data_IF_662686686669
#
_entry.id   IF_662686686669
#
_cell.length_a   1.000
_cell.length_b   1.000
_cell.length_c   1.000
_cell.angle_alpha   90.00
_cell.angle_beta   90.00
_cell.angle_gamma   90.00
#
_symmetry.space_group_name_H-M   'P 1'
#
loop_
_entity.id
_entity.type
_entity.pdbx_description
1 polymer ?
#
# COMPACT_ATOMS: atom_id res chain seq x y z
N UNK A 1 18.56 12.55 -11.32
CA UNK A 1 18.32 11.70 -10.57
C UNK A 1 17.43 10.68 -11.37
N UNK A 2 17.85 9.07 -10.29
CA UNK A 2 16.62 8.19 -11.42
C UNK A 2 15.10 8.47 -10.78
N UNK A 3 14.74 8.58 -11.66
CA UNK A 3 13.07 8.40 -11.98
C UNK A 3 12.15 7.89 -10.52
N UNK A 4 11.24 8.06 -10.08
CA UNK A 4 10.52 7.51 -8.88
C UNK A 4 9.84 6.00 -9.60
N UNK A 5 9.64 5.22 -9.20
CA UNK A 5 9.24 3.66 -9.32
C UNK A 5 8.24 3.43 -8.79
N UNK A 6 7.66 4.14 -7.69
CA UNK A 6 6.36 3.79 -7.30
C UNK A 6 5.52 4.93 -7.75
N UNK A 7 4.69 4.74 -8.73
CA UNK A 7 3.92 5.95 -9.25
C UNK A 7 2.47 4.50 -9.41
N UNK A 8 1.39 5.45 -9.65
CA UNK A 8 -0.36 4.81 -9.70
C UNK A 8 0.13 4.28 -11.41
N UNK A 9 0.16 3.12 -11.82
CA UNK A 9 -0.02 2.47 -12.74
C UNK A 9 -1.84 2.17 -13.37
N UNK A 10 -1.33 1.54 -14.45
CA UNK A 10 -3.18 1.17 -15.23
C UNK A 10 -3.35 -0.54 -14.99
N UNK A 11 -2.15 -0.93 -14.25
CA UNK A 11 -2.45 -2.54 -14.27
C UNK A 11 -3.96 -2.89 -12.98
N UNK A 12 -4.25 -3.95 -13.58
CA UNK A 12 -5.43 -4.18 -13.12
C UNK A 12 -5.10 -5.13 -11.93
N UNK A 13 -5.87 -4.60 -10.48
CA UNK A 13 -5.21 -5.42 -9.11
C UNK A 13 -5.81 -6.89 -9.16
N UNK A 14 -6.61 -7.04 -9.53
CA UNK A 14 -7.62 -8.17 -9.34
C UNK A 14 -6.64 -9.19 -10.07
N UNK A 15 -5.98 -8.84 -10.90
CA UNK A 15 -5.25 -9.81 -11.87
C UNK A 15 -3.63 -10.04 -11.26
N UNK A 16 -3.21 -9.04 -10.62
CA UNK A 16 -2.16 -8.91 -10.23
C UNK A 16 -2.25 -10.02 -8.70
N UNK A 17 -3.52 -9.77 -8.08
CA UNK A 17 -3.67 -10.75 -6.78
C UNK A 17 -3.77 -12.21 -7.55
N UNK A 18 -4.57 -12.35 -8.36
CA UNK A 18 -4.59 -13.85 -8.61
C UNK A 18 -3.21 -14.38 -9.44
N UNK A 19 -2.51 -13.44 -9.54
CA UNK A 19 -0.97 -14.05 -9.71
C UNK A 19 -0.45 -14.59 -8.57
N UNK A 20 -0.72 -13.97 -7.87
CA UNK A 20 -0.30 -14.60 -6.29
C UNK A 20 0.10 -15.86 -6.30
N UNK A 21 1.06 -17.35 -5.88
CA UNK A 21 0.89 -18.61 -6.11
C UNK A 21 0.34 -18.75 -5.17
N UNK A 22 0.46 -18.14 -3.65
CA UNK A 22 0.46 -18.76 -2.22
C UNK A 22 -0.88 -18.50 -2.34
N UNK A 23 -2.31 -19.53 -2.02
CA UNK A 23 -3.63 -19.25 -2.40
C UNK A 23 -4.36 -18.80 -1.20
N UNK A 24 -3.16 -18.95 0.53
CA UNK A 24 -4.23 -18.02 1.70
C UNK A 24 -3.60 -16.92 1.13
N UNK A 25 -2.05 -16.02 0.56
CA UNK A 25 -2.05 -14.89 0.52
C UNK A 25 -2.74 -14.29 -0.53
N UNK A 26 -3.15 -14.74 -1.60
CA UNK A 26 -4.19 -14.28 -2.47
C UNK A 26 -5.57 -13.83 -1.87
N UNK A 27 -6.23 -15.00 -0.81
CA UNK A 27 -7.15 -14.15 -0.09
C UNK A 27 -7.21 -13.57 0.51
N UNK A 28 -6.38 -13.55 1.34
CA UNK A 28 -5.35 -11.95 2.93
C UNK A 28 -5.63 -11.23 1.70
N UNK A 29 -5.33 -11.43 0.63
CA UNK A 29 -4.77 -10.19 -0.32
C UNK A 29 -6.37 -9.45 -0.67
N UNK A 30 -7.25 -10.22 -0.89
CA UNK A 30 -8.72 -9.75 -1.39
C UNK A 30 -9.06 -9.14 0.10
N UNK A 31 -9.12 -9.78 1.04
CA UNK A 31 -9.73 -9.46 2.38
C UNK A 31 -9.29 -8.20 2.62
N UNK A 32 -7.81 -8.04 2.78
CA UNK A 32 -7.18 -6.84 2.49
C UNK A 32 -7.64 -5.43 2.08
N UNK A 33 -8.08 -5.77 0.89
CA UNK A 33 -8.68 -5.05 -0.86
C UNK A 33 -9.53 -4.74 0.15
N UNK A 34 -10.95 -5.20 0.12
CA UNK A 34 -12.06 -4.94 0.51
C UNK A 34 -11.84 -3.68 2.22
N UNK A 35 -10.76 -4.36 3.33
CA UNK A 35 -11.00 -3.81 4.47
C UNK A 35 -10.46 -2.35 3.83
N UNK A 36 -9.60 -2.16 3.16
CA UNK A 36 -8.82 -1.47 3.06
C UNK A 36 -9.60 0.07 2.08
N UNK A 37 -10.56 -0.31 1.23
CA UNK A 37 -10.85 0.47 0.66
C UNK A 37 -12.20 1.23 1.60
N UNK A 38 -12.43 0.01 2.59
CA UNK A 38 -13.89 0.22 3.16
C UNK A 38 -13.00 1.53 4.08
N UNK A 39 -11.73 1.53 4.80
CA UNK A 39 -11.55 2.38 5.85
C UNK A 39 -11.19 3.76 5.26
N UNK A 40 -10.46 3.61 3.94
CA UNK A 40 -10.05 4.64 3.33
C UNK A 40 -11.22 5.69 2.33
N UNK A 41 -12.73 5.00 2.37
CA UNK A 41 -12.94 5.23 1.02
C UNK A 41 -12.90 5.77 -0.16
N UNK A 42 -11.31 4.68 -0.67
CA UNK A 42 -10.81 5.15 -2.20
C UNK A 42 -10.16 3.76 -2.70
N UNK A 43 -10.65 3.62 -3.87
CA UNK A 43 -10.58 2.19 -4.31
C UNK A 43 -8.45 1.85 -4.74
N UNK A 44 -8.91 0.40 -4.44
CA UNK A 44 -7.55 0.02 -4.62
C UNK A 44 -6.88 0.20 -6.59
N UNK A 45 -5.64 0.73 -6.03
CA UNK A 45 -5.00 1.32 -7.55
C UNK A 45 -3.45 0.56 -7.44
N UNK A 46 -3.17 -0.24 -8.19
CA UNK A 46 -1.52 -0.64 -8.61
C UNK A 46 -0.61 0.52 -9.00
N UNK A 47 0.55 0.32 -7.50
CA UNK A 47 1.54 1.20 -7.31
C UNK A 47 2.76 0.61 -7.87
N UNK A 48 3.38 1.15 -8.53
CA UNK A 48 4.58 0.53 -9.29
C UNK A 48 4.37 -1.25 -9.76
N UNK A 49 5.51 -2.23 -9.66
CA UNK A 49 4.86 -3.47 -10.04
C UNK A 49 4.25 -4.21 -9.00
N UNK A 50 4.21 -3.81 -7.31
CA UNK A 50 3.85 -4.86 -6.90
C UNK A 50 3.04 -3.96 -5.20
N UNK A 51 2.47 -2.67 -5.52
CA UNK A 51 2.30 -2.03 -4.07
C UNK A 51 0.80 -1.53 -4.49
N UNK A 52 -0.29 -2.51 -3.89
CA UNK A 52 -1.64 -2.17 -4.00
C UNK A 52 -1.64 -1.25 -3.09
N UNK A 53 -2.34 0.36 -3.26
CA UNK A 53 -2.47 1.15 -2.49
C UNK A 53 -3.68 1.63 -2.67
N UNK A 54 -4.26 2.38 -1.89
CA UNK A 54 -5.12 3.47 -1.29
C UNK A 54 -4.97 4.74 -0.92
N UNK A 55 -6.00 5.42 -1.89
CA UNK A 55 -5.29 7.24 -1.78
C UNK A 55 -4.33 7.27 -2.25
N UNK A 56 -3.79 8.90 -2.27
CA UNK A 56 -2.64 9.35 -2.02
C UNK A 56 -2.52 10.63 -1.44
N UNK A 57 -0.81 10.94 -1.14
CA UNK A 57 -0.61 12.44 -0.35
C UNK A 57 0.70 12.35 -1.25
N UNK A 58 1.01 14.10 -1.50
CA UNK A 58 2.02 14.76 -1.76
C UNK A 58 3.04 15.04 -1.56
N UNK A 59 4.27 14.20 -1.40
CA UNK A 59 5.31 14.79 -0.25
C UNK A 59 6.12 15.56 -0.58
N UNK A 60 6.72 16.76 -0.08
CA UNK A 60 7.99 17.50 -0.67
C UNK A 60 8.93 17.51 0.43
N UNK A 61 10.06 17.10 0.11
CA UNK A 61 11.87 17.71 0.86
C UNK A 61 12.15 18.91 0.80
N UNK A 62 12.43 19.27 2.26
CA UNK A 62 13.91 20.44 2.56
C UNK A 62 14.87 20.33 0.81
N UNK A 63 14.94 19.36 0.14
CA UNK A 63 15.69 19.09 -0.93
C UNK A 63 15.16 19.74 -2.26
N UNK A 64 13.84 19.97 -2.24
CA UNK A 64 13.27 20.02 -3.33
C UNK A 64 12.77 19.07 -4.38
N UNK A 65 12.93 17.54 -3.70
CA UNK A 65 12.55 16.34 -4.13
C UNK A 65 11.15 16.06 -3.46
N UNK A 66 9.85 16.20 -4.39
CA UNK A 66 8.89 15.91 -4.39
C UNK A 66 8.33 14.79 -4.81
N UNK A 67 7.10 14.00 -4.86
CA UNK A 67 6.09 12.98 -5.71
C UNK A 67 5.01 13.00 -5.09
N UNK A 68 4.24 11.96 -5.45
CA UNK A 68 3.00 11.22 -4.81
C UNK A 68 3.49 9.59 -4.13
N UNK A 69 2.34 9.18 -3.14
CA UNK A 69 2.59 8.23 -2.54
C UNK A 69 1.25 7.55 -1.88
N UNK A 70 0.87 6.32 -2.37
CA UNK A 70 -0.13 5.77 -1.60
C UNK A 70 -0.39 6.44 0.25
N UNK A 71 -1.56 6.59 0.69
CA UNK A 71 -1.91 7.05 2.05
C UNK A 71 -2.01 5.29 2.95
N UNK A 72 -2.84 4.27 2.14
CA UNK A 72 -2.30 3.54 2.79
C UNK A 72 -2.25 2.09 1.34
N UNK A 73 -0.95 0.65 1.83
CA UNK A 73 -0.85 -0.08 0.89
C UNK A 73 -0.20 -1.03 1.27
N UNK A 74 -0.74 -1.84 0.62
CA UNK A 74 0.58 -3.49 0.99
C UNK A 74 0.89 -4.11 -0.27
N UNK A 75 1.80 -4.99 0.27
CA UNK A 75 2.61 -5.91 -0.88
C UNK A 75 2.64 -7.41 -0.55
N UNK A 76 1.84 -8.06 -1.43
CA UNK A 76 2.01 -9.81 -1.06
C UNK A 76 3.32 -10.17 -1.25
N UNK A 77 4.40 -9.81 -0.79
CA UNK A 77 5.54 -10.47 -1.23
C UNK A 77 5.68 -12.03 -1.07
N UNK A 78 6.66 -12.67 -1.41
CA UNK A 78 7.24 -13.93 -1.35
C UNK A 78 7.62 -14.37 -0.05
N UNK A 79 8.05 -13.65 1.09
CA UNK A 79 8.30 -14.00 2.54
C UNK A 79 6.42 -13.93 3.62
N UNK A 80 6.30 -12.26 2.96
CA UNK A 80 5.04 -11.86 3.88
C UNK A 80 4.62 -11.01 2.83
N UNK A 81 2.94 -10.85 3.76
CA UNK A 81 2.48 -9.31 2.86
C UNK A 81 3.58 -8.26 3.78
N UNK A 82 3.84 -7.14 3.47
CA UNK A 82 3.88 -5.91 3.84
C UNK A 82 3.75 -4.88 4.00
N UNK A 83 2.76 -3.76 5.11
CA UNK A 83 1.83 -2.98 4.96
C UNK A 83 2.69 -1.58 4.80
N UNK A 84 2.32 -1.26 4.29
CA UNK A 84 2.60 0.63 4.27
C UNK A 84 1.55 1.58 4.54
N UNK A 85 2.14 2.03 5.92
CA UNK A 85 1.13 2.88 6.01
C UNK A 85 1.18 4.35 6.87
N UNK A 86 0.62 5.33 5.92
CA UNK A 86 1.45 6.53 6.11
C UNK A 86 0.54 7.17 7.56
N UNK A 87 2.20 7.57 8.43
CA UNK A 87 1.71 8.42 9.83
C UNK A 87 1.93 9.83 9.90
N UNK A 88 0.96 10.24 10.13
CA UNK A 88 0.50 11.92 10.48
C UNK A 88 0.90 12.05 11.89
N UNK A 89 2.36 12.49 12.15
CA UNK A 89 2.62 12.61 13.58
C UNK A 89 1.47 13.35 14.80
N UNK A 90 1.50 12.74 15.74
CA UNK A 90 -0.01 12.77 16.60
C UNK A 90 -0.13 11.34 17.01
N UNK A 91 0.26 11.30 18.25
CA UNK A 91 -1.26 9.99 18.88
C UNK A 91 -0.90 8.60 19.20
N UNK A 92 -0.80 8.37 17.64
CA UNK A 92 -1.10 6.51 17.40
C UNK A 92 0.29 6.04 17.80
N UNK A 93 1.56 6.31 18.76
CA UNK A 93 2.60 5.08 19.30
C UNK A 93 1.67 4.05 20.28
N UNK A 94 0.93 4.83 20.87
CA UNK A 94 -0.03 3.35 21.57
C UNK A 94 -0.59 2.47 21.02
N UNK A 95 -0.71 2.53 19.80
CA UNK A 95 -1.63 1.66 19.19
C UNK A 95 -0.57 0.39 18.10
N UNK A 96 0.24 1.17 17.57
CA UNK A 96 1.67 0.02 17.01
C UNK A 96 2.50 -0.42 18.25
N UNK A 97 2.24 -0.30 19.55
CA UNK A 97 2.79 -1.19 20.51
C UNK A 97 1.32 -2.63 20.69
N UNK A 98 0.29 -2.33 20.13
CA UNK A 98 -0.48 -3.56 19.96
C UNK A 98 -0.65 -4.14 18.83
N UNK A 99 0.09 -3.79 17.78
CA UNK A 99 0.60 -4.12 16.68
C UNK A 99 1.20 -5.84 16.96
N UNK A 100 1.10 -6.91 16.40
CA UNK A 100 1.20 -8.24 16.84
C UNK A 100 2.97 -8.46 16.64
N UNK A 101 3.53 -9.28 17.34
CA UNK A 101 4.94 -9.90 17.60
C UNK A 101 5.60 -10.62 16.78
#
# INVERSE_FOLDING_TARGET
MAENKTKETNENVVEFINAVPDLQKRQDSFDLVDWMEEITGSPATMWGPSIIGFGKYHYKYASGHEGDAPLLGFSPRKAAISLYIYNCEGEESTLFGKLGK
#
